data_IF_112257514371
#
_entry.id   IF_112257514371
#
_cell.length_a   1.000
_cell.length_b   1.000
_cell.length_c   1.000
_cell.angle_alpha   90.00
_cell.angle_beta   90.00
_cell.angle_gamma   90.00
#
_symmetry.space_group_name_H-M   'P 1'
#
loop_
_entity.id
_entity.type
_entity.pdbx_description
1 polymer ?
#
# COMPACT_ATOMS: atom_id res chain seq x y z
N UNK A 1 3.84 -27.77 -27.53
CA UNK A 1 3.28 -26.65 -26.64
C UNK A 1 3.77 -25.06 -27.29
N UNK A 2 2.92 -24.64 -28.10
CA UNK A 2 3.32 -23.80 -28.67
C UNK A 2 3.74 -22.27 -28.13
N UNK A 3 4.73 -21.65 -28.06
CA UNK A 3 5.27 -20.45 -27.97
C UNK A 3 4.23 -19.26 -27.11
N UNK A 4 3.63 -18.97 -28.23
CA UNK A 4 2.03 -18.45 -27.83
C UNK A 4 1.45 -18.53 -26.35
N UNK A 5 1.56 -19.96 -26.26
CA UNK A 5 0.49 -20.51 -24.71
C UNK A 5 1.23 -19.89 -23.72
N UNK A 6 3.08 -20.16 -23.69
CA UNK A 6 4.03 -19.40 -22.97
C UNK A 6 4.05 -17.97 -22.70
N UNK A 7 3.93 -17.42 -23.54
CA UNK A 7 3.93 -16.07 -23.68
C UNK A 7 2.50 -15.53 -22.92
N UNK A 8 1.17 -15.73 -23.17
CA UNK A 8 0.00 -15.56 -22.28
C UNK A 8 0.20 -16.43 -21.00
N UNK A 9 0.50 -16.79 -20.44
CA UNK A 9 1.05 -17.40 -19.46
C UNK A 9 1.79 -16.44 -18.51
N UNK A 10 2.57 -15.98 -19.38
CA UNK A 10 3.39 -14.60 -18.81
C UNK A 10 2.47 -13.42 -18.25
N UNK A 11 1.83 -12.96 -19.07
CA UNK A 11 0.89 -12.16 -18.86
C UNK A 11 -0.10 -11.68 -18.25
N UNK A 12 0.09 -12.88 -16.90
CA UNK A 12 -1.39 -12.99 -16.12
C UNK A 12 -1.08 -12.01 -14.46
N UNK A 13 -1.13 -10.88 -14.73
CA UNK A 13 -0.83 -10.00 -13.43
C UNK A 13 -1.63 -10.61 -12.62
N UNK A 14 -0.99 -10.58 -10.85
CA UNK A 14 -1.79 -10.44 -9.67
C UNK A 14 -3.24 -10.28 -9.87
N UNK A 15 -4.03 -9.98 -10.75
CA UNK A 15 -5.26 -9.81 -11.12
C UNK A 15 -6.13 -11.34 -10.68
N UNK A 16 -5.39 -12.32 -11.34
CA UNK A 16 -5.70 -13.61 -11.50
C UNK A 16 -5.37 -14.52 -10.20
N UNK A 17 -4.81 -13.94 -9.09
CA UNK A 17 -4.42 -14.64 -8.05
C UNK A 17 -5.55 -14.51 -6.93
N UNK A 18 -6.08 -16.20 -6.28
CA UNK A 18 -6.74 -16.08 -5.11
C UNK A 18 -6.02 -15.17 -4.24
N UNK A 19 -6.96 -14.80 -2.98
CA UNK A 19 -5.92 -13.91 -1.95
C UNK A 19 -5.14 -14.85 -1.41
N UNK A 20 -5.58 -16.05 -1.03
CA UNK A 20 -4.06 -16.92 -0.97
C UNK A 20 -2.40 -17.14 -1.62
N UNK A 21 -2.84 -17.19 -2.78
CA UNK A 21 -2.00 -17.11 -4.09
C UNK A 21 -1.15 -15.60 -4.10
N UNK A 22 -2.17 -14.40 -3.98
CA UNK A 22 -1.55 -13.19 -3.49
C UNK A 22 -0.55 -12.80 -2.65
N UNK A 23 -1.17 -13.16 -1.34
CA UNK A 23 -0.72 -13.74 -0.05
C UNK A 23 0.76 -14.05 0.11
N UNK A 24 1.09 -15.08 -0.58
CA UNK A 24 1.94 -15.82 -0.77
C UNK A 24 2.88 -15.09 -1.54
N UNK A 25 2.25 -14.89 -3.21
CA UNK A 25 3.25 -13.98 -3.56
C UNK A 25 4.05 -12.97 -2.90
N UNK A 26 2.81 -11.85 -2.25
CA UNK A 26 3.79 -10.75 -1.73
C UNK A 26 4.71 -10.92 -0.28
N UNK A 27 4.07 -12.00 0.30
CA UNK A 27 4.79 -12.13 1.65
C UNK A 27 6.04 -13.43 1.47
N UNK A 28 5.79 -14.74 0.75
CA UNK A 28 6.93 -15.21 0.51
C UNK A 28 6.38 -16.55 1.36
N UNK A 29 5.11 -16.70 1.85
CA UNK A 29 4.61 -17.46 2.72
C UNK A 29 3.05 -17.90 3.04
N UNK A 30 2.31 -18.81 2.57
CA UNK A 30 1.35 -18.93 2.39
C UNK A 30 0.17 -18.09 3.89
N UNK A 31 -1.12 -17.95 3.79
CA UNK A 31 -1.79 -16.75 4.26
C UNK A 31 -2.07 -17.87 5.80
N UNK A 32 -1.73 -16.91 6.75
CA UNK A 32 -2.12 -17.33 8.58
C UNK A 32 -0.46 -18.16 8.72
N UNK A 33 0.26 -18.50 8.01
CA UNK A 33 2.00 -18.66 8.42
C UNK A 33 2.28 -17.63 9.64
N UNK A 34 2.41 -18.09 10.55
CA UNK A 34 3.51 -17.50 11.64
C UNK A 34 4.54 -16.56 11.18
N UNK A 35 4.95 -16.81 10.31
CA UNK A 35 6.27 -15.91 9.83
C UNK A 35 5.52 -14.66 9.36
N UNK A 36 4.40 -14.36 8.57
CA UNK A 36 3.88 -13.77 7.67
C UNK A 36 4.00 -11.74 8.49
N UNK A 37 3.75 -12.04 9.69
CA UNK A 37 4.06 -10.88 10.28
C UNK A 37 5.26 -10.26 10.38
N UNK A 38 6.40 -10.97 10.59
CA UNK A 38 7.93 -10.55 10.13
C UNK A 38 8.43 -10.49 8.91
N UNK A 39 7.87 -10.81 7.60
CA UNK A 39 8.04 -10.89 6.34
C UNK A 39 7.73 -9.93 5.86
N UNK A 40 6.19 -9.81 6.64
CA UNK A 40 5.53 -8.47 6.21
C UNK A 40 6.65 -7.08 6.23
N UNK A 41 6.76 -7.07 7.66
CA UNK A 41 7.51 -5.93 8.22
C UNK A 41 9.00 -5.57 7.55
N UNK A 42 9.49 -6.93 7.50
CA UNK A 42 10.84 -6.57 6.62
C UNK A 42 10.96 -6.33 5.34
N UNK A 43 9.87 -6.89 4.97
CA UNK A 43 9.55 -6.83 3.51
C UNK A 43 9.33 -5.15 3.29
N UNK A 44 8.02 -4.83 3.91
CA UNK A 44 7.65 -3.37 3.29
C UNK A 44 8.56 -2.41 4.09
N UNK A 45 9.45 -2.11 4.82
CA UNK A 45 10.42 -1.01 5.75
C UNK A 45 12.04 -1.70 5.23
N UNK A 46 12.61 -2.59 4.37
CA UNK A 46 13.18 -3.02 3.67
C UNK A 46 12.97 -2.80 2.37
N UNK A 47 12.04 -2.27 1.39
CA UNK A 47 11.64 -2.08 0.24
C UNK A 47 12.31 -0.93 -0.37
N UNK A 48 12.68 -1.37 -1.22
CA UNK A 48 13.85 -0.14 -2.34
C UNK A 48 13.24 1.38 -2.62
N UNK A 49 11.59 0.99 -2.37
CA UNK A 49 10.98 2.49 -2.56
C UNK A 49 9.93 2.44 -1.65
N UNK A 50 9.02 3.72 -1.88
CA UNK A 50 8.06 3.72 -0.75
C UNK A 50 6.84 3.01 -1.65
N UNK A 51 6.87 3.50 -2.98
CA UNK A 51 5.84 2.57 -3.55
C UNK A 51 6.00 0.75 -3.38
N UNK A 52 7.12 0.30 -3.31
CA UNK A 52 7.57 -0.95 -2.72
C UNK A 52 7.23 -1.27 -1.65
N UNK A 53 6.48 -0.45 -0.62
CA UNK A 53 6.37 -0.91 1.03
C UNK A 53 5.44 -0.86 0.92
N UNK A 54 4.11 -0.22 0.04
CA UNK A 54 2.77 -0.46 -0.06
C UNK A 54 2.31 -1.95 -0.63
N UNK A 55 3.05 -2.03 -1.46
CA UNK A 55 3.20 -3.74 -1.99
C UNK A 55 3.46 -4.83 -1.15
N UNK A 56 3.79 -4.48 0.00
CA UNK A 56 4.11 -5.52 1.00
C UNK A 56 2.92 -5.25 2.31
N UNK A 57 3.32 -3.94 2.55
CA UNK A 57 2.31 -3.43 3.71
C UNK A 57 0.88 -4.27 3.84
N UNK A 58 0.57 -5.35 4.69
CA UNK A 58 -1.10 -5.66 5.05
C UNK A 58 -1.88 -6.37 3.35
N UNK A 59 -0.67 -6.85 3.13
CA UNK A 59 -1.26 -7.95 1.93
C UNK A 59 -2.67 -8.25 1.71
N UNK A 60 -3.31 -8.73 2.48
CA UNK A 60 -4.54 -8.95 2.44
C UNK A 60 -5.69 -7.29 2.03
N UNK A 61 -4.93 -6.58 2.97
CA UNK A 61 -5.85 -4.94 2.96
C UNK A 61 -5.52 -4.78 1.43
N UNK A 62 -4.54 -5.11 1.19
CA UNK A 62 -4.24 -4.31 -0.02
C UNK A 62 -4.32 -5.58 -1.25
N UNK A 63 -4.53 -6.67 -1.28
CA UNK A 63 -5.70 -7.23 -2.44
C UNK A 63 -7.16 -6.72 -2.46
N UNK A 64 -7.62 -6.57 -1.22
CA UNK A 64 -9.66 -6.20 -1.09
C UNK A 64 -9.47 -4.83 -1.81
N UNK A 65 -8.31 -3.83 -1.33
CA UNK A 65 -8.47 -2.57 -2.10
C UNK A 65 -8.20 -2.91 -3.72
N UNK A 66 -7.41 -3.49 -4.04
CA UNK A 66 -6.73 -3.42 -5.55
C UNK A 66 -7.91 -4.41 -6.42
N UNK A 67 -8.84 -4.71 -5.90
CA UNK A 67 -9.78 -5.43 -6.88
C UNK A 67 -11.15 -4.66 -6.58
N UNK A 68 -11.30 -3.94 -4.94
CA UNK A 68 -12.74 -3.72 -5.04
C UNK A 68 -12.68 -2.00 -5.11
N UNK A 69 -11.76 -1.73 -4.90
CA UNK A 69 -11.84 -0.06 -4.91
C UNK A 69 -10.87 0.36 -6.18
N UNK A 70 -9.58 0.21 -6.25
CA UNK A 70 -8.52 0.58 -7.49
C UNK A 70 -9.05 0.14 -8.41
N UNK A 71 -9.64 -1.25 -9.19
CA UNK A 71 -9.92 -1.95 -10.39
C UNK A 71 -10.95 -0.77 -10.94
N UNK A 72 -12.16 -0.62 -9.84
CA UNK A 72 -13.07 -0.18 -10.26
C UNK A 72 -12.84 1.50 -10.76
N UNK A 73 -12.02 2.15 -9.73
CA UNK A 73 -11.85 3.50 -9.97
C UNK A 73 -10.48 3.81 -11.01
N UNK A 74 -10.24 2.75 -11.83
CA UNK A 74 -9.56 2.92 -12.64
C UNK A 74 -10.34 2.88 -14.33
N UNK A 75 -11.32 2.39 -13.60
CA UNK A 75 -12.27 2.69 -15.46
C UNK A 75 -12.78 4.04 -15.40
N UNK A 76 -12.35 5.24 -14.22
CA UNK A 76 -13.15 6.53 -14.62
C UNK A 76 -11.74 7.39 -14.31
N UNK A 77 -10.27 6.90 -13.60
CA UNK A 77 -9.48 8.24 -13.08
C UNK A 77 -8.10 7.28 -14.03
N UNK A 78 -7.05 8.36 -14.40
CA UNK A 78 -5.95 7.87 -14.80
C UNK A 78 -5.14 7.54 -13.31
N UNK A 79 -4.62 6.90 -13.64
CA UNK A 79 -3.31 5.25 -12.54
C UNK A 79 -3.55 6.26 -11.78
N UNK A 80 -2.77 7.66 -11.63
CA UNK A 80 -1.92 8.31 -10.46
C UNK A 80 -3.26 8.42 -9.48
N UNK A 81 -4.50 9.30 -10.28
CA UNK A 81 -5.80 10.14 -9.15
C UNK A 81 -6.70 8.20 -8.44
N UNK A 82 -6.42 7.35 -9.47
CA UNK A 82 -7.33 6.26 -9.02
C UNK A 82 -6.47 5.38 -7.83
N UNK A 83 -5.34 5.71 -7.67
CA UNK A 83 -4.25 5.06 -6.44
C UNK A 83 -4.37 5.79 -4.95
N UNK A 84 -4.01 7.23 -5.51
CA UNK A 84 -3.95 8.65 -4.25
C UNK A 84 -5.76 8.00 -3.88
N UNK A 85 -6.81 8.04 -4.70
CA UNK A 85 -8.14 7.62 -4.10
C UNK A 85 -8.66 7.09 -3.19
N UNK A 86 -7.61 5.38 -3.39
CA UNK A 86 -7.47 4.30 -3.04
C UNK A 86 -7.09 4.20 -2.05
N UNK A 87 -5.86 4.66 -1.48
CA UNK A 87 -5.54 5.54 -0.53
C UNK A 87 -6.08 5.93 0.51
N UNK A 88 -7.04 7.33 0.35
CA UNK A 88 -7.79 8.16 1.01
C UNK A 88 -9.06 7.40 1.11
N UNK A 89 -9.64 6.55 1.00
CA UNK A 89 -10.59 5.51 0.96
C UNK A 89 -10.08 4.84 2.06
N UNK A 90 -8.99 3.83 1.85
CA UNK A 90 -8.94 3.24 2.89
C UNK A 90 -8.28 4.05 4.13
N UNK A 91 -7.91 5.12 4.36
CA UNK A 91 -8.41 6.16 5.11
C UNK A 91 -8.77 6.54 6.03
N UNK A 92 -10.67 6.87 5.41
CA UNK A 92 -11.55 6.57 5.51
C UNK A 92 -12.29 5.82 6.16
N UNK A 93 -12.09 4.61 5.69
CA UNK A 93 -12.27 2.77 6.50
C UNK A 93 -11.79 2.91 7.84
N UNK A 94 -10.57 3.70 8.07
CA UNK A 94 -9.33 3.60 9.33
C UNK A 94 -10.41 4.77 10.26
N UNK A 95 -10.35 5.92 9.96
CA UNK A 95 -11.32 6.78 10.77
C UNK A 95 -12.42 6.07 11.08
N UNK A 96 -13.15 5.26 9.80
CA UNK A 96 -14.64 5.20 10.15
C UNK A 96 -14.96 3.98 11.45
N UNK A 97 -13.50 2.94 11.69
CA UNK A 97 -13.65 1.95 12.56
C UNK A 97 -12.72 2.86 13.53
N UNK A 98 -11.92 3.38 13.45
CA UNK A 98 -11.70 4.43 14.86
C UNK A 98 -13.40 5.09 15.40
N UNK A 99 -14.01 5.74 14.65
CA UNK A 99 -15.18 6.40 15.15
C UNK A 99 -16.08 5.23 15.56
N UNK A 100 -16.42 4.21 15.30
CA UNK A 100 -17.26 2.77 15.87
C UNK A 100 -16.82 2.67 17.25
N UNK A 101 -15.40 2.64 17.24
CA UNK A 101 -15.04 1.94 18.74
C UNK A 101 -14.83 2.97 20.00
N UNK A 102 -14.42 4.84 19.42
CA UNK A 102 -14.45 5.55 20.39
C UNK A 102 -15.77 6.15 20.77
N UNK A 103 -16.86 5.84 19.54
CA UNK A 103 -18.24 6.94 19.95
C UNK A 103 -17.78 8.04 19.80
N UNK A 104 -17.17 9.10 18.95
CA UNK A 104 -16.57 10.27 18.55
C UNK A 104 -15.76 10.29 17.47
N UNK A 105 -16.01 11.56 17.14
CA UNK A 105 -15.29 11.68 15.40
C UNK A 105 -13.59 11.60 14.96
N UNK A 106 -13.07 11.20 13.96
CA UNK A 106 -12.15 11.07 13.34
C UNK A 106 -11.74 11.72 12.41
N UNK A 107 -10.23 11.84 11.92
CA UNK A 107 -10.28 12.48 11.37
C UNK A 107 -8.86 12.81 11.08
N UNK A 108 -7.96 11.36 10.89
CA UNK A 108 -6.41 10.90 10.91
C UNK A 108 -6.39 10.95 9.52
N UNK A 109 -6.76 9.48 9.71
CA UNK A 109 -6.04 8.48 8.62
C UNK A 109 -6.35 8.75 7.37
N UNK A 110 -7.33 9.59 7.25
CA UNK A 110 -8.05 10.03 5.66
C UNK A 110 -7.22 10.75 4.95
N UNK A 111 -6.69 12.23 5.89
CA UNK A 111 -5.31 12.89 4.89
C UNK A 111 -4.19 12.30 5.40
N UNK A 112 -4.00 11.52 5.98
CA UNK A 112 -2.70 10.94 5.75
C UNK A 112 -2.48 9.77 5.26
N UNK A 113 -3.60 9.06 4.33
CA UNK A 113 -3.32 7.83 3.66
C UNK A 113 -3.28 8.93 2.48
N UNK A 114 -4.04 9.89 2.24
CA UNK A 114 -3.89 10.62 0.88
C UNK A 114 -2.28 11.25 1.14
N UNK A 115 -1.78 11.88 1.56
CA UNK A 115 -0.37 12.27 1.30
C UNK A 115 0.32 10.91 1.44
N UNK A 116 0.74 9.87 1.59
CA UNK A 116 1.18 8.73 1.74
C UNK A 116 0.88 8.38 0.65
N UNK A 117 -0.51 7.85 -0.80
CA UNK A 117 -0.45 7.61 -1.57
C UNK A 117 -0.07 8.48 -2.88
N UNK A 118 -0.21 10.06 -2.33
CA UNK A 118 0.96 10.85 -3.06
C UNK A 118 2.59 10.72 -2.99
N UNK A 119 2.63 10.52 -2.12
CA UNK A 119 4.53 10.46 -1.41
C UNK A 119 4.85 8.93 -2.47
N UNK A 120 3.77 7.92 -2.50
CA UNK A 120 4.08 6.54 -3.17
C UNK A 120 4.15 6.88 -4.92
N UNK A 121 3.30 7.55 -5.58
CA UNK A 121 3.45 8.37 -6.77
C UNK A 121 5.01 8.70 -7.09
N UNK A 122 5.20 9.86 -6.14
CA UNK A 122 6.06 10.68 -6.08
C UNK A 122 7.37 10.05 -5.94
N UNK A 123 7.55 8.93 -5.71
CA UNK A 123 8.55 7.48 -5.49
C UNK A 123 8.58 7.04 -6.66
N UNK A 124 7.32 6.62 -7.85
CA UNK A 124 7.77 6.11 -8.41
C UNK A 124 8.32 7.55 -10.14
N UNK A 125 7.60 8.60 -9.96
CA UNK A 125 8.02 9.23 -10.81
C UNK A 125 9.41 9.77 -10.48
N UNK A 126 10.02 9.94 -9.26
CA UNK A 126 11.48 10.15 -9.91
C UNK A 126 12.40 8.91 -9.82
N UNK A 127 11.94 7.44 -9.84
CA UNK A 127 12.42 6.61 -10.29
C UNK A 127 13.27 6.21 -9.00
N UNK A 128 12.95 6.44 -7.61
CA UNK A 128 13.54 5.89 -6.30
C UNK A 128 13.97 4.06 -6.59
N UNK A 129 15.16 4.41 -6.39
CA UNK A 129 15.55 2.94 -5.81
C UNK A 129 16.27 2.42 -4.85
N UNK A 130 16.35 2.18 -3.94
CA UNK A 130 17.29 2.30 -2.60
C UNK A 130 17.55 0.33 -3.06
N UNK A 131 17.84 -0.09 -3.62
CA UNK A 131 18.09 -1.25 -3.85
C UNK A 131 19.42 -1.70 -3.49
N UNK A 132 20.52 -0.93 -3.92
CA UNK A 132 21.78 -1.32 -3.54
C UNK A 132 22.41 -0.59 -2.52
N UNK A 133 21.13 0.06 -1.50
CA UNK A 133 21.30 0.65 -0.16
C UNK A 133 21.47 -0.32 0.95
N UNK A 134 22.04 -0.38 2.26
CA UNK A 134 22.01 -0.78 3.09
C UNK A 134 20.54 -0.93 3.73
N UNK A 135 20.30 -2.52 4.68
CA UNK A 135 18.90 -1.96 4.61
C UNK A 135 17.93 -1.63 5.83
N UNK A 136 18.93 -1.05 6.64
CA UNK A 136 18.97 0.00 8.10
C UNK A 136 18.66 1.52 7.04
N UNK A 137 19.27 1.75 6.08
CA UNK A 137 18.92 3.25 5.50
C UNK A 137 17.54 3.20 4.86
N UNK A 138 17.27 1.89 3.99
CA UNK A 138 15.98 1.76 3.32
C UNK A 138 14.78 1.75 4.41
N UNK A 139 15.07 1.02 5.60
CA UNK A 139 14.05 1.50 6.88
C UNK A 139 14.09 2.68 6.97
N UNK A 140 14.86 3.23 7.44
CA UNK A 140 14.56 4.80 7.91
C UNK A 140 14.31 5.66 6.46
N UNK A 141 14.13 5.68 5.67
CA UNK A 141 13.79 6.25 4.25
C UNK A 141 11.99 5.99 4.45
N UNK A 142 11.98 4.76 4.38
CA UNK A 142 10.60 4.63 4.74
C UNK A 142 10.00 5.15 5.69
N UNK A 143 10.26 4.59 6.95
CA UNK A 143 9.54 5.23 8.13
C UNK A 143 9.69 6.78 7.74
N UNK A 144 10.79 7.38 7.44
CA UNK A 144 10.42 8.83 7.49
C UNK A 144 9.66 9.44 6.45
N UNK A 145 9.13 8.53 5.45
CA UNK A 145 8.27 8.71 4.39
C UNK A 145 6.96 9.00 5.58
N UNK A 146 6.70 8.06 6.17
CA UNK A 146 5.36 7.85 6.89
C UNK A 146 5.14 9.03 7.92
N UNK A 147 6.57 9.26 8.92
CA UNK A 147 6.50 10.48 9.61
C UNK A 147 6.51 11.45 9.37
N UNK A 148 7.10 12.03 8.27
CA UNK A 148 6.62 13.28 6.97
C UNK A 148 4.95 13.19 7.04
N UNK A 149 4.82 12.37 6.44
CA UNK A 149 3.40 12.67 5.40
C UNK A 149 2.16 12.71 7.11
N UNK A 150 2.57 11.53 8.08
CA UNK A 150 1.65 11.93 9.08
C UNK A 150 1.40 13.42 10.03
N UNK A 151 2.91 14.16 10.04
CA UNK A 151 2.76 15.67 10.47
C UNK A 151 1.72 16.53 10.00
N UNK A 152 1.72 16.56 9.02
CA UNK A 152 0.61 17.45 8.29
C UNK A 152 -0.76 16.92 8.80
N UNK A 153 -1.05 15.72 8.72
CA UNK A 153 -2.38 15.23 9.31
C UNK A 153 -3.06 15.34 10.15
N UNK A 154 -1.85 15.18 10.84
CA UNK A 154 -1.47 15.99 12.97
C UNK A 154 -2.45 17.13 12.87
N UNK A 155 -1.28 18.01 12.33
CA UNK A 155 -1.96 19.58 12.12
C UNK A 155 -3.45 19.88 11.74
N UNK A 156 -3.82 19.41 10.06
CA UNK A 156 -5.01 19.10 9.97
C UNK A 156 -5.92 18.86 10.76
N UNK A 157 -5.66 17.08 11.54
CA UNK A 157 -6.86 17.14 12.20
C UNK A 157 -6.92 18.08 13.57
N UNK A 158 -5.96 18.63 14.28
CA UNK A 158 -6.31 19.27 15.60
C UNK A 158 -6.73 20.58 15.08
N UNK A 159 -7.13 21.09 13.75
CA UNK A 159 -7.46 22.23 13.13
C UNK A 159 -8.63 22.16 12.95
N UNK A 160 -9.67 20.91 13.08
CA UNK A 160 -10.69 20.63 12.44
C UNK A 160 -11.58 20.05 13.85
N UNK A 161 -10.90 19.06 14.34
CA UNK A 161 -11.39 18.33 15.67
C UNK A 161 -10.42 18.70 16.95
#
# INVERSE_FOLDING_TARGET
MNKIQTEKSKKRGWQSYTLGQYVAFRNGVPLGDSRSLRNMLQRSFGAASFAGFWQYWNPIWGYGLGRYVYAPLRRLLPPAGAFILTFAISGGLHDLATMAVSGAPAFLFTPWFALLGLGAILSRVVGMDLAQRPFWLRVGVNLAYLVVCLLPALALRNAIL
#
